data_IF_641177126426
#
_entry.id   IF_641177126426
#
_cell.length_a   1.000
_cell.length_b   1.000
_cell.length_c   1.000
_cell.angle_alpha   90.00
_cell.angle_beta   90.00
_cell.angle_gamma   90.00
#
_symmetry.space_group_name_H-M   'P 1'
#
loop_
_entity.id
_entity.type
_entity.pdbx_description
1 polymer ?
#
# COMPACT_ATOMS: atom_id res chain seq x y z
N UNK A 1 7.93 28.41 -5.54
CA UNK A 1 7.46 27.32 -4.83
C UNK A 1 6.29 27.26 -5.72
N UNK A 2 5.72 26.22 -5.81
CA UNK A 2 4.60 25.58 -6.83
C UNK A 2 3.46 26.86 -6.20
N UNK A 3 3.31 26.24 -4.99
CA UNK A 3 1.84 27.39 -4.52
C UNK A 3 2.07 27.00 -3.24
N UNK A 4 2.63 28.45 -2.12
CA UNK A 4 2.84 28.56 -0.54
C UNK A 4 1.25 28.79 -0.28
N UNK A 5 0.56 29.33 -0.59
CA UNK A 5 -0.64 28.91 -0.20
C UNK A 5 -1.48 27.89 -0.22
N UNK A 6 -1.34 26.91 -0.76
CA UNK A 6 -1.82 25.50 -0.61
C UNK A 6 -0.87 24.62 -0.23
N UNK A 7 0.02 25.39 0.75
CA UNK A 7 1.07 24.29 1.74
C UNK A 7 1.89 23.53 0.48
N UNK A 8 1.98 24.04 -1.06
CA UNK A 8 2.93 23.34 -2.08
C UNK A 8 4.46 23.98 -2.25
N UNK A 9 5.45 23.81 -1.45
CA UNK A 9 6.58 24.41 -0.96
C UNK A 9 7.28 23.94 -2.36
N UNK A 10 7.26 22.96 -3.44
CA UNK A 10 8.29 22.45 -3.88
C UNK A 10 8.56 23.61 -4.81
N UNK A 11 9.78 23.90 -5.58
CA UNK A 11 10.28 24.29 -6.77
C UNK A 11 9.78 24.34 -7.78
N UNK A 12 9.15 25.18 -8.14
CA UNK A 12 8.45 25.85 -9.77
C UNK A 12 9.61 26.23 -10.80
N UNK A 13 9.09 25.12 -11.97
CA UNK A 13 10.06 25.63 -12.96
C UNK A 13 10.91 26.84 -13.07
N UNK A 14 10.83 28.09 -12.84
CA UNK A 14 11.04 29.15 -12.64
C UNK A 14 11.66 29.60 -11.55
N UNK A 15 12.05 28.90 -10.76
CA UNK A 15 12.70 29.15 -9.42
C UNK A 15 13.83 29.64 -9.13
N UNK A 16 14.41 30.17 -8.79
CA UNK A 16 15.86 31.18 -8.79
C UNK A 16 16.64 30.29 -7.83
N UNK A 17 16.41 29.24 -7.21
CA UNK A 17 17.04 27.74 -6.66
C UNK A 17 17.12 27.36 -7.37
N UNK A 18 16.66 26.52 -8.79
CA UNK A 18 17.07 25.87 -9.17
C UNK A 18 19.07 25.92 -10.01
N UNK A 19 19.53 24.93 -9.76
CA UNK A 19 21.06 25.01 -10.00
C UNK A 19 22.10 25.97 -8.97
N UNK A 20 21.30 26.45 -7.90
CA UNK A 20 21.91 27.67 -7.85
C UNK A 20 22.85 27.10 -6.12
N UNK A 21 22.59 26.12 -5.76
CA UNK A 21 23.29 25.17 -5.15
C UNK A 21 24.64 24.66 -4.97
N UNK A 22 25.36 24.31 -3.47
CA UNK A 22 26.91 23.40 -3.41
C UNK A 22 26.41 22.46 -2.97
N UNK A 23 27.46 21.63 -3.47
CA UNK A 23 27.30 19.89 -2.38
C UNK A 23 27.90 20.04 -1.54
N UNK A 24 28.47 21.18 -0.79
CA UNK A 24 29.17 21.63 0.01
C UNK A 24 27.96 21.15 1.18
N UNK A 25 28.17 20.16 2.29
CA UNK A 25 27.07 20.28 3.12
C UNK A 25 25.66 19.87 2.59
N UNK A 26 25.25 19.67 1.43
CA UNK A 26 24.27 19.00 1.02
C UNK A 26 24.49 17.57 1.72
N UNK A 27 22.80 17.37 1.73
CA UNK A 27 22.27 16.03 2.18
C UNK A 27 22.45 15.30 0.70
N UNK A 28 22.45 14.03 1.16
CA UNK A 28 22.26 13.11 -0.45
C UNK A 28 21.27 12.91 -1.09
N UNK A 29 19.98 13.30 -0.09
CA UNK A 29 18.28 13.28 -0.23
C UNK A 29 17.98 14.37 -0.06
N UNK A 30 17.02 14.89 -0.38
CA UNK A 30 16.02 16.43 0.07
C UNK A 30 14.90 15.96 0.89
N UNK A 31 14.46 16.92 1.32
CA UNK A 31 13.08 15.86 2.17
C UNK A 31 11.94 15.30 2.10
N UNK A 32 11.99 15.25 0.72
CA UNK A 32 11.07 14.01 -0.27
C UNK A 32 11.70 12.96 -0.11
N UNK A 33 12.94 12.76 -0.38
CA UNK A 33 13.78 11.81 -0.28
C UNK A 33 14.36 11.51 -1.41
N UNK A 34 14.23 12.74 -2.23
CA UNK A 34 14.93 12.18 -3.98
C UNK A 34 16.41 12.71 -3.76
N UNK A 35 17.19 12.08 -4.65
CA UNK A 35 18.82 12.16 -4.69
C UNK A 35 19.25 13.72 -5.06
N UNK A 36 20.68 14.33 -4.28
CA UNK A 36 20.72 14.90 -4.41
C UNK A 36 22.19 15.21 -5.31
N UNK A 37 22.63 15.66 -6.31
CA UNK A 37 21.81 16.78 -6.93
C UNK A 37 20.98 15.65 -8.41
N UNK A 38 19.63 16.02 -8.52
CA UNK A 38 18.99 16.04 -9.52
C UNK A 38 18.90 16.73 -10.60
N UNK A 39 19.26 16.64 -11.66
CA UNK A 39 20.00 17.18 -13.16
C UNK A 39 21.16 18.07 -12.85
N UNK A 40 20.90 18.93 -12.96
CA UNK A 40 22.38 19.73 -13.41
C UNK A 40 23.57 20.25 -12.63
N UNK A 41 22.43 20.48 -11.14
CA UNK A 41 23.46 20.67 -9.90
C UNK A 41 22.78 20.82 -8.59
N UNK A 42 22.84 21.28 -7.53
CA UNK A 42 21.92 21.44 -6.13
C UNK A 42 21.43 22.05 -6.41
N UNK A 43 20.31 22.12 -5.55
CA UNK A 43 19.43 23.53 -5.45
C UNK A 43 19.47 24.04 -4.32
N UNK A 44 18.84 25.04 -4.07
CA UNK A 44 18.94 25.67 -2.93
C UNK A 44 17.72 25.52 -1.69
N UNK A 45 17.27 24.53 -0.79
CA UNK A 45 16.70 24.68 -0.45
C UNK A 45 16.26 23.26 0.03
N UNK A 46 15.09 22.71 0.51
CA UNK A 46 14.80 21.72 1.58
C UNK A 46 14.66 20.65 0.44
N UNK A 47 14.15 20.79 -1.24
CA UNK A 47 13.56 20.19 -2.21
C UNK A 47 14.45 20.15 -3.32
N UNK A 48 15.16 19.20 -3.74
CA UNK A 48 15.31 19.55 -5.46
C UNK A 48 14.31 19.41 -6.75
N UNK A 49 14.52 20.14 -7.70
CA UNK A 49 13.41 20.64 -8.92
C UNK A 49 14.10 19.30 -9.52
N UNK A 50 12.99 18.53 -9.99
CA UNK A 50 12.65 17.95 -10.88
C UNK A 50 12.14 18.26 -11.91
N UNK A 51 13.02 18.33 -13.20
CA UNK A 51 12.05 18.86 -14.62
C UNK A 51 11.35 17.75 -15.30
N UNK A 52 9.70 17.90 -14.65
CA UNK A 52 8.80 17.00 -14.66
C UNK A 52 8.02 16.43 -13.61
N UNK A 53 8.10 17.49 -12.39
CA UNK A 53 7.20 17.32 -10.83
C UNK A 53 7.83 15.96 -10.02
N UNK A 54 7.49 15.70 -8.76
CA UNK A 54 7.72 14.81 -7.94
C UNK A 54 7.52 13.69 -9.03
N UNK A 55 8.28 12.59 -9.09
CA UNK A 55 7.89 11.00 -9.49
C UNK A 55 6.12 11.55 -9.01
N UNK A 56 5.75 10.47 -10.20
CA UNK A 56 4.01 10.47 -9.73
C UNK A 56 4.22 9.57 -8.43
N UNK A 57 3.64 10.17 -7.50
CA UNK A 57 3.16 9.44 -6.65
C UNK A 57 1.55 8.08 -6.53
N UNK A 58 2.37 7.02 -6.17
CA UNK A 58 1.26 6.22 -6.14
C UNK A 58 0.87 6.15 -5.28
N UNK A 59 -0.77 6.25 -4.94
CA UNK A 59 -1.08 6.15 -3.51
C UNK A 59 -2.20 4.96 -3.53
N UNK A 60 -2.29 4.28 -2.51
CA UNK A 60 -3.44 2.92 -2.30
C UNK A 60 -4.60 3.30 -2.00
N UNK A 61 -5.77 2.38 -1.90
CA UNK A 61 -7.50 3.36 -1.99
C UNK A 61 -7.76 2.26 -1.47
N UNK A 62 -8.96 2.18 -1.14
CA UNK A 62 -10.05 0.78 -0.61
C UNK A 62 -10.61 1.02 -1.91
N UNK A 63 -11.09 -0.71 -1.97
CA UNK A 63 -11.82 -1.28 -2.72
C UNK A 63 -12.31 -2.52 -1.67
N UNK A 64 -13.81 -2.80 -2.20
CA UNK A 64 -14.71 -3.78 -1.73
C UNK A 64 -15.10 -4.75 -2.91
N UNK A 65 -14.96 -6.32 -2.36
CA UNK A 65 -15.45 -7.52 -3.28
C UNK A 65 -17.07 -7.89 -2.79
N UNK A 66 -17.96 -7.48 -3.02
CA UNK A 66 -19.47 -8.36 -2.68
C UNK A 66 -19.47 -9.69 -3.84
N UNK A 67 -18.73 -10.52 -2.64
CA UNK A 67 -18.75 -12.05 -2.88
C UNK A 67 -20.48 -12.50 -3.51
N UNK A 68 -21.17 -12.05 -2.81
CA UNK A 68 -22.86 -12.47 -3.18
C UNK A 68 -23.21 -12.31 -4.59
N UNK A 69 -22.77 -10.98 -4.98
CA UNK A 69 -23.22 -10.61 -5.96
C UNK A 69 -21.60 -10.67 -7.46
N UNK A 70 -20.64 -11.28 -6.92
CA UNK A 70 -19.97 -11.09 -7.97
C UNK A 70 -19.06 -10.26 -8.56
N UNK A 71 -19.31 -9.07 -7.55
CA UNK A 71 -19.18 -7.41 -8.18
C UNK A 71 -17.78 -7.05 -7.28
N UNK A 72 -17.08 -6.17 -7.77
CA UNK A 72 -15.84 -5.44 -7.42
C UNK A 72 -16.15 -3.53 -6.97
N UNK A 73 -16.19 -2.94 -6.20
CA UNK A 73 -16.19 -1.49 -5.96
C UNK A 73 -15.47 -0.60 -5.64
N UNK A 74 -14.26 -0.45 -6.14
CA UNK A 74 -13.00 0.95 -5.87
C UNK A 74 -13.27 2.22 -5.76
N UNK A 75 -12.87 2.55 -4.84
CA UNK A 75 -12.43 3.58 -4.34
C UNK A 75 -11.14 4.48 -5.40
N UNK A 76 -11.11 5.56 -5.71
CA UNK A 76 -9.70 6.01 -5.98
C UNK A 76 -9.58 7.86 -5.29
N UNK A 77 -10.06 7.40 -4.09
CA UNK A 77 -9.80 8.28 -2.90
C UNK A 77 -10.41 7.25 -1.22
N UNK A 78 -9.64 7.70 -0.47
CA UNK A 78 -9.74 7.06 0.74
C UNK A 78 -10.95 8.28 1.97
N UNK A 79 -12.26 8.15 1.23
CA UNK A 79 -13.28 9.05 1.69
C UNK A 79 -14.23 8.58 1.53
N UNK A 80 -15.46 8.77 2.28
CA UNK A 80 -17.05 8.25 2.18
C UNK A 80 -17.34 8.48 0.50
N UNK A 81 -18.07 7.76 0.25
CA UNK A 81 -18.68 7.53 -1.47
C UNK A 81 -19.52 6.90 -1.80
N UNK A 82 -20.14 6.97 -3.30
CA UNK A 82 -20.06 5.99 -4.25
C UNK A 82 -18.47 5.21 -4.74
N UNK A 83 -18.61 4.22 -5.41
CA UNK A 83 -17.17 3.58 -5.97
C UNK A 83 -17.08 4.38 -7.26
N UNK A 84 -16.11 4.67 -7.31
CA UNK A 84 -15.42 5.50 -8.79
C UNK A 84 -15.63 4.48 -10.28
N UNK A 85 -14.77 2.79 -9.97
CA UNK A 85 -15.40 2.17 -10.64
C UNK A 85 -15.81 0.65 -10.05
N UNK A 86 -16.76 0.02 -11.13
CA UNK A 86 -17.55 -1.26 -10.31
C UNK A 86 -18.10 -1.89 -11.77
N UNK A 87 -17.62 -2.60 -10.87
CA UNK A 87 -17.61 -4.25 -12.49
C UNK A 87 -17.75 -5.31 -12.06
N UNK A 88 -18.52 -6.63 -12.55
CA UNK A 88 -18.95 -8.09 -12.07
C UNK A 88 -17.79 -8.71 -12.81
N UNK A 89 -16.89 -9.49 -11.60
CA UNK A 89 -15.90 -10.55 -11.87
C UNK A 89 -15.74 -11.82 -10.83
N UNK A 90 -15.93 -12.95 -11.41
CA UNK A 90 -16.19 -14.13 -10.84
C UNK A 90 -17.23 -14.43 -10.67
N UNK A 91 -17.75 -15.65 -9.93
CA UNK A 91 -18.56 -16.68 -9.42
C UNK A 91 -19.51 -15.61 -8.26
N UNK A 92 -21.02 -15.58 -8.48
CA UNK A 92 -21.92 -14.86 -7.09
C UNK A 92 -21.67 -16.14 -6.26
N UNK A 93 -21.99 -15.87 -5.04
CA UNK A 93 -22.00 -16.57 -3.99
C UNK A 93 -20.82 -17.93 -3.72
N UNK A 94 -19.95 -17.20 -4.00
CA UNK A 94 -18.98 -18.88 -4.42
C UNK A 94 -17.60 -18.54 -3.09
N UNK A 95 -18.19 -17.20 -2.39
CA UNK A 95 -16.68 -17.22 -0.61
C UNK A 95 -15.75 -16.78 -1.10
N UNK A 96 -15.44 -16.92 -2.33
CA UNK A 96 -13.81 -16.50 -3.08
C UNK A 96 -13.61 -15.51 -2.29
N UNK A 97 -12.40 -15.16 -1.78
CA UNK A 97 -11.44 -14.20 -1.31
C UNK A 97 -11.12 -13.32 -2.53
N UNK A 98 -11.06 -11.98 -2.44
CA UNK A 98 -10.39 -11.07 -3.32
C UNK A 98 -9.24 -11.15 -2.63
N UNK A 99 -8.38 -10.60 -4.02
CA UNK A 99 -6.85 -10.14 -3.60
C UNK A 99 -6.63 -9.10 -5.11
N UNK A 100 -5.62 -8.00 -4.39
CA UNK A 100 -5.45 -6.91 -4.96
C UNK A 100 -3.49 -7.07 -5.58
N UNK A 101 -3.55 -6.75 -6.59
CA UNK A 101 -1.72 -6.25 -7.32
C UNK A 101 -1.50 -5.81 -8.29
N UNK A 102 -0.22 -5.60 -8.62
CA UNK A 102 -0.14 -4.94 -9.87
C UNK A 102 0.78 -6.28 -11.06
N UNK A 103 -0.36 -7.31 -11.33
CA UNK A 103 -0.11 -8.69 -11.70
C UNK A 103 1.49 -7.91 -13.25
N UNK A 104 1.02 -6.93 -13.54
CA UNK A 104 2.36 -7.27 -15.05
C UNK A 104 2.89 -6.33 -14.92
N UNK A 105 3.48 -5.22 -13.92
CA UNK A 105 4.12 -4.17 -13.90
C UNK A 105 3.98 -3.07 -13.87
N UNK A 106 2.64 -2.77 -14.58
CA UNK A 106 2.12 -1.00 -15.16
C UNK A 106 1.74 0.02 -14.28
N UNK A 107 2.25 -0.46 -13.09
CA UNK A 107 2.19 0.43 -12.37
C UNK A 107 0.53 0.64 -11.73
N UNK A 108 -0.05 -0.09 -11.90
CA UNK A 108 -1.65 0.17 -11.68
C UNK A 108 -2.19 -1.56 -10.90
N UNK A 109 -2.89 -1.47 -9.53
CA UNK A 109 -3.32 -2.24 -9.33
C UNK A 109 -4.71 -3.04 -9.54
N UNK A 110 -4.50 -4.33 -9.59
CA UNK A 110 -5.82 -5.10 -10.57
C UNK A 110 -6.19 -5.86 -9.60
N UNK A 111 -7.38 -6.41 -9.77
CA UNK A 111 -8.08 -7.38 -8.99
C UNK A 111 -7.93 -8.91 -9.30
N UNK A 112 -7.93 -9.58 -8.24
CA UNK A 112 -7.89 -11.12 -8.73
C UNK A 112 -8.95 -11.81 -7.54
N UNK A 113 -9.14 -13.07 -7.74
CA UNK A 113 -10.30 -13.58 -6.59
C UNK A 113 -9.16 -15.32 -6.32
N UNK A 114 -9.25 -15.87 -5.38
CA UNK A 114 -8.71 -17.13 -5.20
C UNK A 114 -10.04 -18.06 -4.78
N UNK A 115 -9.90 -19.37 -5.62
CA UNK A 115 -10.97 -20.21 -5.15
C UNK A 115 -9.85 -21.17 -4.54
N UNK A 116 -10.59 -20.89 -3.01
CA UNK A 116 -9.85 -22.23 -1.75
C UNK A 116 -10.53 -23.54 -1.96
N UNK A 117 -11.23 -24.21 -2.58
CA UNK A 117 -11.91 -25.06 -2.90
C UNK A 117 -10.45 -26.08 -3.91
N UNK A 118 -10.04 -25.55 -4.81
CA UNK A 118 -9.10 -26.05 -6.37
C UNK A 118 -8.04 -25.29 -5.99
N UNK A 119 -7.38 -24.30 -4.81
CA UNK A 119 -6.20 -23.54 -4.83
C UNK A 119 -6.23 -22.86 -6.24
N UNK A 120 -6.85 -22.14 -6.95
CA UNK A 120 -7.02 -21.36 -7.99
C UNK A 120 -6.80 -20.33 -7.81
N UNK A 121 -5.94 -19.16 -8.68
CA UNK A 121 -6.13 -17.62 -8.53
C UNK A 121 -6.63 -17.40 -10.27
N UNK A 122 -7.50 -16.80 -9.78
CA UNK A 122 -7.71 -15.76 -11.18
C UNK A 122 -7.17 -14.04 -11.44
N UNK A 123 -6.31 -14.01 -11.70
CA UNK A 123 -6.17 -13.12 -11.78
C UNK A 123 -6.64 -12.01 -13.40
N UNK A 124 -7.20 -10.65 -13.22
CA UNK A 124 -7.39 -9.71 -14.26
C UNK A 124 -6.56 -8.42 -14.09
N UNK A 125 -5.91 -8.24 -15.39
CA UNK A 125 -5.20 -6.93 -15.47
C UNK A 125 -5.41 -5.39 -15.86
N UNK A 126 -7.17 -5.62 -15.83
CA UNK A 126 -8.39 -4.36 -16.05
C UNK A 126 -9.40 -4.47 -15.38
N UNK A 127 -9.54 -3.45 -14.90
CA UNK A 127 -11.39 -3.42 -14.09
C UNK A 127 -12.23 -3.16 -14.42
N UNK A 128 -12.83 -4.01 -15.52
CA UNK A 128 -13.90 -4.71 -16.28
C UNK A 128 -14.85 -6.18 -16.24
N UNK A 129 -15.54 -6.01 -16.61
CA UNK A 129 -15.86 -7.52 -16.89
C UNK A 129 -15.29 -8.40 -17.81
N UNK A 130 -15.27 -10.00 -17.65
CA UNK A 130 -14.13 -10.42 -18.76
C UNK A 130 -14.34 -12.11 -18.29
N UNK A 131 -13.12 -12.79 -18.67
CA UNK A 131 -12.20 -13.61 -18.31
C UNK A 131 -11.22 -13.08 -17.70
N UNK A 132 -10.60 -13.96 -16.69
CA UNK A 132 -9.04 -13.81 -16.31
C UNK A 132 -8.20 -13.88 -17.10
N UNK A 133 -6.82 -12.74 -17.39
CA UNK A 133 -5.60 -12.53 -17.86
C UNK A 133 -5.04 -14.02 -17.78
N UNK A 134 -4.86 -14.22 -16.13
CA UNK A 134 -4.09 -15.69 -15.75
C UNK A 134 -5.28 -16.38 -14.90
N UNK A 135 -5.08 -17.53 -15.25
CA UNK A 135 -5.60 -18.96 -13.97
C UNK A 135 -4.14 -20.12 -13.78
N UNK A 136 -4.20 -20.44 -12.28
CA UNK A 136 -3.54 -21.21 -12.63
C UNK A 136 -3.49 -21.59 -10.57
N UNK A 137 -3.02 -23.01 -10.67
CA UNK A 137 -3.26 -23.40 -9.51
C UNK A 137 -1.60 -23.46 -8.69
N UNK A 138 -1.56 -22.64 -7.17
CA UNK A 138 -0.83 -22.44 -6.28
C UNK A 138 -1.11 -23.22 -5.05
N UNK A 139 -0.56 -23.86 -4.31
CA UNK A 139 -1.07 -24.07 -2.65
C UNK A 139 -2.02 -25.84 -2.72
N UNK A 140 -2.24 -26.05 -1.47
CA UNK A 140 -3.09 -26.98 -1.62
C UNK A 140 -4.39 -26.64 -1.72
N UNK A 141 -5.47 -27.31 -2.46
CA UNK A 141 -6.14 -27.78 -2.54
C UNK A 141 -7.52 -27.93 -1.45
N UNK A 142 -8.56 -27.12 -0.93
CA UNK A 142 -8.99 -27.60 0.28
C UNK A 142 -8.16 -27.18 1.76
N UNK A 143 -7.16 -26.64 1.53
CA UNK A 143 -6.30 -26.74 3.08
C UNK A 143 -7.17 -25.40 3.88
N UNK A 144 -7.59 -24.95 3.19
CA UNK A 144 -8.23 -23.12 4.22
C UNK A 144 -7.55 -21.99 3.96
N UNK A 145 -6.28 -21.96 3.27
CA UNK A 145 -5.11 -21.66 3.33
C UNK A 145 -5.76 -19.79 2.60
N UNK A 146 -5.07 -18.42 3.20
CA UNK A 146 -5.63 -17.43 2.81
C UNK A 146 -4.28 -16.77 1.71
N UNK A 147 -5.16 -16.31 0.70
CA UNK A 147 -4.61 -15.65 -0.53
C UNK A 147 -3.96 -14.44 -0.28
N UNK A 148 -2.95 -13.73 0.03
CA UNK A 148 -2.20 -12.42 0.16
C UNK A 148 -1.54 -12.28 -1.79
N UNK A 149 -0.96 -11.23 -1.81
CA UNK A 149 -0.22 -10.93 -2.96
C UNK A 149 0.61 -9.42 -2.05
N UNK A 150 1.90 -9.35 -3.16
CA UNK A 150 2.80 -8.62 -3.13
C UNK A 150 4.11 -8.77 -3.98
N UNK A 151 5.22 -7.34 -4.17
CA UNK A 151 6.26 -7.54 -4.95
C UNK A 151 7.03 -8.59 -3.79
N UNK A 152 7.04 -9.67 -3.63
CA UNK A 152 8.36 -10.41 -3.19
C UNK A 152 9.94 -10.03 -3.37
N UNK A 153 9.94 -10.09 -4.94
CA UNK A 153 11.30 -9.69 -4.73
C UNK A 153 12.17 -8.31 -5.49
N UNK A 154 11.35 -7.47 -5.36
CA UNK A 154 11.35 -6.09 -5.77
C UNK A 154 11.93 -5.96 -6.97
N UNK A 155 10.97 -6.62 -8.54
CA UNK A 155 10.91 -6.26 -9.44
C UNK A 155 9.68 -5.40 -9.97
N UNK A 156 9.15 -4.66 -9.45
CA UNK A 156 8.19 -4.02 -9.47
C UNK A 156 6.79 -4.02 -9.62
N UNK A 157 6.45 -5.78 -9.98
CA UNK A 157 5.68 -6.15 -10.05
C UNK A 157 4.59 -7.57 -8.76
N UNK A 158 3.75 -7.66 -8.74
CA UNK A 158 3.16 -8.24 -7.70
C UNK A 158 2.81 -9.48 -8.16
N UNK A 159 3.10 -10.14 -7.19
CA UNK A 159 2.79 -11.60 -7.45
C UNK A 159 2.39 -12.73 -6.38
N UNK A 160 1.42 -13.68 -6.62
CA UNK A 160 0.57 -14.08 -5.31
C UNK A 160 1.31 -14.88 -3.85
N UNK A 161 0.58 -15.11 -2.76
CA UNK A 161 1.23 -16.02 -2.17
C UNK A 161 -0.04 -16.87 -1.50
N UNK A 162 0.19 -17.81 -0.65
CA UNK A 162 -0.61 -18.36 0.35
C UNK A 162 -0.34 -18.51 2.46
N UNK A 163 -0.96 -17.99 3.05
CA UNK A 163 -0.96 -18.34 4.36
C UNK A 163 -1.36 -19.63 4.41
N UNK A 164 -1.01 -20.42 5.42
CA UNK A 164 -1.55 -21.91 5.66
C UNK A 164 -1.92 -21.27 7.48
N UNK A 165 -3.06 -21.12 7.96
CA UNK A 165 -3.39 -20.60 8.96
C UNK A 165 -3.36 -21.97 9.88
N UNK A 166 -3.38 -23.11 9.57
CA UNK A 166 -3.22 -23.85 10.96
C UNK A 166 -1.68 -24.63 11.05
N UNK A 167 -0.51 -24.08 9.96
CA UNK A 167 0.84 -24.36 10.75
C UNK A 167 1.35 -22.82 10.68
N UNK A 168 0.62 -21.42 10.56
CA UNK A 168 1.45 -20.49 10.48
C UNK A 168 2.47 -19.92 9.75
N UNK A 169 2.30 -20.76 8.42
CA UNK A 169 3.16 -20.76 7.00
C UNK A 169 3.09 -19.79 6.38
N UNK A 170 3.96 -19.84 5.12
CA UNK A 170 3.37 -18.52 4.35
C UNK A 170 4.30 -19.73 3.02
N UNK A 171 4.09 -19.43 2.03
CA UNK A 171 4.00 -20.34 0.99
C UNK A 171 4.15 -18.57 -0.15
N UNK A 172 5.17 -18.07 -0.74
CA UNK A 172 5.22 -16.74 -1.85
C UNK A 172 5.86 -17.55 -3.45
N UNK A 173 5.25 -16.61 -4.40
CA UNK A 173 5.61 -17.40 -5.62
C UNK A 173 5.79 -16.12 -6.53
N UNK A 174 7.02 -15.92 -7.23
CA UNK A 174 7.41 -14.73 -7.82
C UNK A 174 6.92 -15.02 -9.17
N UNK A 175 5.77 -15.66 -9.49
CA UNK A 175 5.78 -15.72 -10.59
C UNK A 175 3.49 -15.89 -11.03
N UNK A 176 2.92 -16.01 -12.01
CA UNK A 176 1.46 -16.37 -11.98
C UNK A 176 1.02 -17.53 -12.83
N UNK A 177 2.12 -18.71 -12.20
CA UNK A 177 1.96 -19.80 -12.97
C UNK A 177 1.96 -21.22 -11.41
N UNK A 178 1.60 -21.67 -11.64
CA UNK A 178 1.54 -22.96 -10.64
C UNK A 178 3.18 -23.71 -10.10
N UNK A 179 3.31 -24.22 -9.80
CA UNK A 179 4.58 -24.81 -9.10
C UNK A 179 5.16 -24.94 -7.59
N UNK A 180 6.17 -25.11 -7.30
CA UNK A 180 6.53 -24.73 -5.71
C UNK A 180 6.74 -23.41 -5.68
N UNK A 181 6.18 -22.87 -3.87
CA UNK A 181 6.89 -21.57 -4.07
C UNK A 181 8.18 -21.40 -3.87
N UNK A 182 8.77 -19.75 -4.19
CA UNK A 182 9.81 -19.59 -4.32
C UNK A 182 10.34 -19.11 -2.71
N UNK A 183 9.66 -18.93 -1.72
CA UNK A 183 10.00 -19.07 -0.70
C UNK A 183 8.80 -19.12 0.56
N UNK A 184 9.20 -20.41 1.69
CA UNK A 184 8.12 -20.82 1.85
C UNK A 184 8.86 -20.79 3.69
N UNK A 185 8.48 -20.55 4.56
CA UNK A 185 8.27 -20.36 6.18
C UNK A 185 7.27 -19.51 7.39
N UNK A 186 7.84 -20.48 8.27
CA UNK A 186 6.51 -20.11 9.27
C UNK A 186 6.97 -18.44 9.96
N UNK A 187 5.65 -18.18 10.10
CA UNK A 187 5.56 -16.55 10.99
C UNK A 187 4.36 -16.39 11.45
N UNK A 188 4.50 -16.26 12.63
CA UNK A 188 3.25 -16.52 13.67
C UNK A 188 2.59 -17.57 14.12
N UNK A 189 1.44 -17.81 14.54
CA UNK A 189 0.58 -19.21 15.75
C UNK A 189 0.41 -20.20 14.88
N UNK A 190 0.37 -21.00 14.73
CA UNK A 190 -0.75 -22.24 14.28
C UNK A 190 -1.82 -21.88 15.29
N UNK A 191 -3.11 -22.10 13.94
CA UNK A 191 -4.18 -22.24 14.69
C UNK A 191 -5.05 -20.98 15.50
N UNK A 192 -4.12 -19.97 15.20
CA UNK A 192 -4.98 -18.80 15.85
C UNK A 192 -5.81 -18.06 15.62
N UNK A 193 -6.17 -18.54 14.25
CA UNK A 193 -7.31 -17.56 13.80
C UNK A 193 -6.83 -16.18 13.29
N UNK A 194 -5.52 -15.94 12.89
CA UNK A 194 -4.60 -14.51 12.37
C UNK A 194 -4.91 -14.67 10.98
N UNK A 195 -4.98 -13.11 10.64
CA UNK A 195 -5.37 -12.89 9.38
C UNK A 195 -4.45 -12.53 8.07
N UNK A 196 -3.39 -12.75 7.11
CA UNK A 196 -2.51 -12.36 6.54
C UNK A 196 -2.93 -10.91 6.07
N UNK A 197 -1.61 -10.34 5.33
CA UNK A 197 -1.33 -9.19 5.35
C UNK A 197 0.29 -8.81 4.48
N UNK A 198 0.07 -7.83 3.42
CA UNK A 198 1.33 -7.63 2.86
C UNK A 198 1.51 -6.18 2.37
N UNK A 199 3.34 -5.20 2.73
CA UNK A 199 3.64 -4.72 1.93
C UNK A 199 5.04 -4.17 2.04
N UNK A 200 5.45 -3.01 1.54
CA UNK A 200 6.62 -2.71 1.99
C UNK A 200 6.85 -1.85 3.16
N UNK A 201 6.93 -2.56 3.91
CA UNK A 201 6.58 -1.79 5.59
C UNK A 201 8.28 -1.03 6.09
N UNK A 202 9.06 -0.76 5.01
CA UNK A 202 10.53 -0.18 5.43
C UNK A 202 10.44 0.56 4.10
N UNK A 203 10.14 0.68 2.96
CA UNK A 203 10.30 1.84 1.84
C UNK A 203 11.67 1.19 1.34
N UNK A 204 11.79 -0.43 1.64
CA UNK A 204 12.87 -1.31 0.78
C UNK A 204 12.82 -1.54 -0.69
N UNK A 205 11.48 -0.95 -1.42
CA UNK A 205 10.64 -1.37 -2.71
C UNK A 205 10.43 -3.06 -2.27
N UNK A 206 10.43 -3.85 -1.59
CA UNK A 206 10.10 -5.05 -1.69
C UNK A 206 8.90 -5.68 -0.52
N UNK A 207 7.75 -5.96 -0.86
CA UNK A 207 6.88 -6.71 0.03
C UNK A 207 7.02 -7.35 0.67
N UNK A 208 6.84 -7.72 2.24
CA UNK A 208 6.99 -8.57 3.27
C UNK A 208 5.80 -8.82 3.83
N UNK A 209 5.84 -9.87 4.13
CA UNK A 209 4.60 -10.37 5.28
C UNK A 209 4.23 -9.64 6.62
N UNK A 210 2.66 -9.52 7.03
CA UNK A 210 2.60 -9.19 8.02
C UNK A 210 1.15 -10.07 8.78
N UNK A 211 0.93 -10.06 10.01
CA UNK A 211 -0.35 -10.90 10.02
C UNK A 211 -1.34 -10.29 11.07
N UNK A 212 -2.12 -9.63 10.99
CA UNK A 212 -3.29 -9.39 12.41
C UNK A 212 -3.87 -10.25 13.08
N UNK A 213 -3.79 -10.23 14.41
CA UNK A 213 -4.21 -11.16 15.48
C UNK A 213 -6.12 -10.30 15.83
N UNK A 214 -6.93 -10.82 15.36
CA UNK A 214 -8.48 -10.28 15.54
C UNK A 214 -8.67 -10.51 17.28
N UNK A 215 -8.14 -11.32 17.97
CA UNK A 215 -8.89 -11.80 19.10
C UNK A 215 -7.93 -10.69 19.71
N UNK A 216 -6.68 -9.74 19.47
CA UNK A 216 -6.39 -9.24 20.15
C UNK A 216 -6.14 -7.17 19.85
N UNK A 217 -6.68 -7.62 18.46
CA UNK A 217 -6.41 -6.39 18.14
C UNK A 217 -5.03 -5.66 17.54
N UNK A 218 -4.26 -6.36 17.03
CA UNK A 218 -2.53 -6.41 16.76
C UNK A 218 -2.04 -7.07 15.84
N UNK A 219 -0.90 -6.32 15.08
CA UNK A 219 -0.58 -6.38 13.75
C UNK A 219 1.11 -6.98 14.35
N UNK A 220 1.79 -7.66 13.27
CA UNK A 220 2.63 -8.28 13.29
C UNK A 220 3.29 -8.45 12.46
N UNK A 221 4.64 -7.22 12.01
CA UNK A 221 5.18 -7.06 10.45
C UNK A 221 6.24 -7.60 10.54
N UNK A 222 7.01 -7.92 9.44
CA UNK A 222 8.47 -8.50 9.36
C UNK A 222 8.71 -8.26 7.80
N UNK A 223 9.97 -8.22 7.97
CA UNK A 223 10.84 -7.33 6.96
C UNK A 223 11.63 -7.98 6.25
N UNK A 224 11.14 -9.30 5.88
CA UNK A 224 12.05 -10.41 5.24
C UNK A 224 11.08 -11.83 5.17
N UNK A 225 11.44 -12.82 3.86
CA UNK A 225 11.25 -13.86 3.67
C UNK A 225 11.32 -14.78 4.16
N UNK A 226 11.46 -14.66 5.79
CA UNK A 226 12.72 -15.74 6.52
C UNK A 226 11.72 -15.77 8.02
N UNK A 227 12.06 -17.48 8.49
CA UNK A 227 11.22 -17.07 9.85
C UNK A 227 11.78 -16.10 11.21
N UNK A 228 11.28 -15.82 11.55
CA UNK A 228 11.31 -15.06 13.21
C UNK A 228 10.57 -13.91 13.47
N UNK A 229 11.08 -13.40 14.88
CA UNK A 229 10.08 -12.58 15.77
C UNK A 229 9.55 -11.55 14.80
N UNK A 230 8.49 -10.53 14.98
CA UNK A 230 8.30 -9.65 13.96
C UNK A 230 8.92 -8.56 14.35
N UNK A 231 9.68 -7.93 13.24
CA UNK A 231 10.35 -6.72 13.42
C UNK A 231 9.33 -5.53 13.96
N UNK A 232 7.59 -5.29 13.69
CA UNK A 232 7.33 -4.35 14.29
C UNK A 232 5.64 -4.98 14.65
N UNK A 233 5.45 -5.19 15.88
CA UNK A 233 4.36 -5.25 16.62
C UNK A 233 3.86 -4.49 17.33
N UNK A 234 2.33 -3.99 17.45
CA UNK A 234 1.72 -2.93 17.76
C UNK A 234 0.23 -3.26 17.64
N UNK A 235 -0.46 -2.65 18.88
CA UNK A 235 -2.28 -3.00 18.69
C UNK A 235 -2.67 -1.53 18.07
N UNK A 236 -3.68 -1.87 17.11
CA UNK A 236 -4.55 -1.38 16.01
C UNK A 236 -5.87 -1.95 15.99
N UNK A 237 -6.87 -1.16 16.36
CA UNK A 237 -8.04 -1.44 16.70
C UNK A 237 -9.08 -2.38 17.24
N UNK A 238 -9.75 -2.94 17.40
CA UNK A 238 -10.61 -3.53 18.54
C UNK A 238 -10.27 -5.30 18.49
N UNK A 239 -10.12 -5.31 20.01
CA UNK A 239 -9.72 -6.58 20.12
C UNK A 239 -11.44 -7.95 19.72
N UNK A 240 -11.32 -8.94 19.48
CA UNK A 240 -12.48 -9.73 19.24
C UNK A 240 -13.75 -9.27 18.09
N UNK A 241 -12.56 -8.49 17.67
CA UNK A 241 -13.25 -8.19 16.33
C UNK A 241 -13.33 -9.13 14.87
N UNK A 242 -14.40 -9.10 13.96
CA UNK A 242 -14.22 -9.65 12.91
C UNK A 242 -14.01 -8.70 12.15
N UNK A 243 -12.88 -7.49 12.42
CA UNK A 243 -12.20 -6.68 11.16
C UNK A 243 -10.98 -7.23 10.50
N UNK A 244 -10.89 -7.30 9.14
CA UNK A 244 -10.00 -7.23 8.44
C UNK A 244 -9.19 -6.11 8.22
N UNK A 245 -7.83 -6.87 7.84
CA UNK A 245 -6.66 -5.72 7.71
C UNK A 245 -6.68 -5.41 6.42
N UNK A 246 -5.97 -4.05 6.00
CA UNK A 246 -5.31 -3.59 4.78
C UNK A 246 -3.93 -3.45 4.98
N UNK A 247 -3.33 -3.41 4.29
CA UNK A 247 -1.93 -2.60 3.26
C UNK A 247 -2.00 -1.54 1.88
N UNK A 248 -1.33 -1.12 2.28
CA UNK A 248 -1.30 0.19 1.28
C UNK A 248 -0.23 1.70 1.42
N UNK A 249 0.14 2.08 0.55
CA UNK A 249 0.69 3.56 1.08
C UNK A 249 -0.75 4.61 1.07
N UNK A 250 -0.87 5.12 1.75
CA UNK A 250 -2.36 5.34 2.18
C UNK A 250 -1.79 7.47 1.90
N UNK A 251 -0.52 7.50 1.92
CA UNK A 251 -0.19 9.22 1.96
C UNK A 251 1.15 9.29 0.98
N UNK A 252 1.69 8.09 0.02
CA UNK A 252 2.47 8.09 -1.19
C UNK A 252 3.74 8.67 -0.49
N UNK A 253 4.31 8.19 0.79
CA UNK A 253 5.74 7.89 1.12
C UNK A 253 6.05 6.69 0.36
N UNK A 254 5.33 6.02 -0.23
CA UNK A 254 6.22 5.05 -0.79
C UNK A 254 6.86 3.59 0.61
N UNK A 255 5.77 3.91 1.50
CA UNK A 255 5.95 2.81 2.53
C UNK A 255 4.56 2.45 2.77
N UNK A 256 4.15 1.32 2.59
CA UNK A 256 3.07 0.77 3.03
C UNK A 256 2.47 1.04 4.28
N UNK A 257 1.53 1.17 4.96
CA UNK A 257 0.89 1.02 5.93
C UNK A 257 -0.03 0.24 6.66
N UNK A 258 -0.69 0.44 7.40
CA UNK A 258 -1.51 -0.36 7.84
C UNK A 258 -2.61 -0.08 7.86
N UNK A 259 -4.29 -0.73 7.49
CA UNK A 259 -5.31 -0.47 7.46
C UNK A 259 -6.64 -1.74 8.52
N UNK A 260 -7.75 -1.58 8.75
CA UNK A 260 -8.88 -1.63 9.18
C UNK A 260 -10.03 -1.67 8.75
N UNK A 261 -10.09 -2.57 7.88
CA UNK A 261 -12.39 -2.36 7.43
C UNK A 261 -13.03 -3.41 8.78
N UNK A 262 -13.79 -2.41 9.00
CA UNK A 262 -15.03 -2.95 10.38
C UNK A 262 -16.03 -3.59 8.76
N UNK A 263 -16.28 -4.50 8.83
CA UNK A 263 -17.34 -4.96 7.74
C UNK A 263 -18.89 -4.95 8.45
N UNK A 264 -18.84 -5.35 10.20
CA UNK A 264 -20.21 -4.50 10.73
C UNK A 264 -20.88 -3.33 10.71
N UNK A 265 -19.92 -1.99 10.52
CA UNK A 265 -20.63 -1.02 10.45
C UNK A 265 -19.67 -0.33 9.10
N UNK A 266 -19.33 -1.39 8.10
CA UNK A 266 -19.18 -0.32 6.79
C UNK A 266 -18.04 0.69 6.76
N UNK A 267 -16.84 0.43 7.42
CA UNK A 267 -16.03 1.41 8.19
C UNK A 267 -14.69 1.14 7.53
N UNK A 268 -13.54 1.84 7.32
CA UNK A 268 -12.38 1.96 6.99
C UNK A 268 -11.86 2.53 7.84
N UNK A 269 -10.48 2.23 8.78
CA UNK A 269 -9.49 3.07 9.34
C UNK A 269 -7.84 2.99 8.78
N UNK A 270 -7.51 3.71 8.17
CA UNK A 270 -6.57 3.78 7.85
C UNK A 270 -5.25 4.43 8.92
N UNK A 271 -3.87 4.29 9.17
CA UNK A 271 -2.81 4.48 9.61
C UNK A 271 -1.33 4.45 9.07
N UNK A 272 -0.92 5.72 9.10
CA UNK A 272 0.10 6.01 8.48
C UNK A 272 1.20 6.15 9.03
N UNK A 273 1.53 4.59 10.29
CA UNK A 273 2.19 4.23 10.89
C UNK A 273 2.39 3.16 11.86
N UNK A 274 3.55 1.93 11.84
CA UNK A 274 3.64 1.05 12.73
C UNK A 274 3.88 1.03 14.13
N UNK A 275 2.81 1.53 14.58
CA UNK A 275 2.70 1.91 15.75
C UNK A 275 1.54 1.98 16.39
N UNK A 276 1.69 2.10 17.55
CA UNK A 276 -0.38 1.65 17.84
C UNK A 276 -0.40 3.29 18.21
N UNK A 277 -2.11 3.42 18.31
CA UNK A 277 -2.88 4.65 18.17
C UNK A 277 -4.18 4.64 17.33
N UNK A 278 -4.70 6.32 17.41
CA UNK A 278 -5.39 6.29 16.56
C UNK A 278 -5.76 6.10 14.70
N UNK A 279 -6.60 5.96 14.21
CA UNK A 279 -6.40 6.04 12.81
C UNK A 279 -6.45 7.42 12.44
N UNK A 280 -5.30 7.48 11.01
CA UNK A 280 -5.20 8.72 11.03
C UNK A 280 -6.10 9.59 9.97
N UNK A 281 -6.66 8.35 9.25
CA UNK A 281 -8.02 8.32 8.52
C UNK A 281 -9.51 7.49 8.51
N UNK A 282 -10.56 8.12 8.81
CA UNK A 282 -11.46 7.27 9.40
C UNK A 282 -12.85 7.70 8.43
N UNK A 283 -13.30 6.50 7.32
CA UNK A 283 -14.75 6.82 6.93
C UNK A 283 -15.38 5.51 6.77
N UNK A 284 -16.58 6.04 6.22
CA UNK A 284 -17.88 4.99 6.22
C UNK A 284 -17.37 4.47 4.43
N UNK A 285 -17.69 3.11 3.98
CA UNK A 285 -17.43 2.82 2.48
C UNK A 285 -18.42 1.26 2.91
N UNK A 286 -19.45 1.02 1.42
CA UNK A 286 -19.75 -0.27 1.46
C UNK A 286 -20.74 -0.25 2.77
N UNK A 287 -21.93 -1.21 2.42
CA UNK A 287 -23.20 -1.41 3.58
C UNK A 287 -22.72 -2.10 4.22
N UNK A 288 -23.12 -1.91 5.39
CA UNK A 288 -22.83 -2.33 7.48
C UNK A 288 -23.18 -3.73 6.98
N UNK A 289 -22.51 -4.74 7.62
CA UNK A 289 -23.01 -6.04 7.56
C UNK A 289 -23.06 -6.74 6.65
N UNK A 290 -23.44 -6.83 5.31
CA UNK A 290 -22.93 -7.15 4.33
C UNK A 290 -21.91 -8.72 4.16
N UNK A 291 -21.20 -8.60 4.91
CA UNK A 291 -19.58 -9.40 4.43
C UNK A 291 -18.63 -9.20 3.08
N UNK A 292 -19.39 -8.04 3.06
CA UNK A 292 -17.85 -7.57 1.95
C UNK A 292 -16.54 -7.60 2.39
N UNK A 293 -15.77 -8.27 1.53
CA UNK A 293 -14.20 -7.83 1.53
C UNK A 293 -13.72 -7.01 1.35
N UNK A 294 -12.59 -6.11 1.74
CA UNK A 294 -11.76 -5.28 1.50
C UNK A 294 -10.77 -5.97 0.75
N UNK A 295 -9.76 -4.66 0.29
CA UNK A 295 -8.72 -4.62 -0.69
C UNK A 295 -8.35 -3.62 -0.87
N UNK A 296 -6.96 -3.43 -1.01
CA UNK A 296 -6.23 -1.86 -1.42
C UNK A 296 -5.20 -2.31 -2.99
N UNK A 297 -5.23 -0.88 -3.35
CA UNK A 297 -4.82 -0.86 -4.24
C UNK A 297 -4.74 0.48 -4.70
N UNK A 298 -3.86 1.18 -5.79
CA UNK A 298 -3.58 2.14 -7.01
C UNK A 298 -4.18 1.39 -8.01
N UNK A 299 -5.59 2.00 -7.91
CA UNK A 299 -6.44 1.64 -8.74
C UNK A 299 -6.28 2.39 -9.79
N UNK A 300 -5.70 3.58 -10.12
CA UNK A 300 -5.80 4.96 -11.38
C UNK A 300 -4.16 4.98 -11.77
N UNK A 301 -3.36 4.01 -11.35
CA UNK A 301 -1.74 4.46 -11.47
C UNK A 301 -1.34 5.72 -11.20
N UNK A 302 -0.06 5.98 -10.76
CA UNK A 302 0.55 6.73 -10.51
C UNK A 302 0.51 8.18 -10.95
N UNK A 303 0.40 9.02 -10.09
CA UNK A 303 0.44 10.84 -10.31
C UNK A 303 -0.88 10.70 -11.07
N UNK A 304 -2.16 9.97 -10.50
CA UNK A 304 -3.29 10.34 -11.35
C UNK A 304 -4.05 11.45 -10.41
N UNK A 305 -4.59 12.47 -11.06
CA UNK A 305 -4.92 13.98 -10.56
C UNK A 305 -6.13 13.63 -9.23
N UNK A 306 -6.32 12.68 -8.82
CA UNK A 306 -7.56 12.51 -7.97
C UNK A 306 -6.94 11.80 -6.30
N UNK A 307 -5.30 11.60 -6.49
CA UNK A 307 -4.51 11.09 -5.55
C UNK A 307 -4.31 12.08 -4.44
N UNK A 308 -5.63 12.35 -3.44
CA UNK A 308 -4.86 13.09 -2.30
C UNK A 308 -4.52 11.94 -1.38
N UNK A 309 -3.61 12.77 -1.27
CA UNK A 309 -2.83 11.86 -0.42
C UNK A 309 -3.29 12.57 1.28
N UNK A 310 -3.61 11.63 2.24
CA UNK A 310 -3.75 12.31 3.20
C UNK A 310 -3.13 12.83 4.06
N UNK A 311 -2.71 13.94 4.82
CA UNK A 311 -2.00 14.49 5.08
C UNK A 311 -1.85 13.88 6.83
N UNK A 312 -1.48 12.86 7.24
CA UNK A 312 -1.89 13.14 8.47
C UNK A 312 -1.52 14.00 9.46
N UNK A 313 -1.89 13.79 10.87
CA UNK A 313 -1.64 14.95 11.64
C UNK A 313 0.22 15.20 12.19
N UNK A 314 0.93 14.27 11.43
CA UNK A 314 2.36 14.77 11.26
C UNK A 314 3.02 15.05 10.25
N UNK A 315 2.02 15.94 9.88
CA UNK A 315 2.90 16.99 8.63
C UNK A 315 3.31 18.29 10.07
N UNK A 316 4.45 17.69 10.47
CA UNK A 316 4.84 18.51 11.59
C UNK A 316 5.21 20.03 11.22
N UNK A 317 4.06 20.85 11.88
CA UNK A 317 4.09 22.46 11.60
C UNK A 317 4.77 22.42 11.67
N UNK A 318 5.44 23.58 9.92
CA UNK A 318 6.57 24.23 9.45
C UNK A 318 6.74 25.10 10.87
N UNK A 319 7.76 25.00 12.11
CA UNK A 319 8.78 25.30 12.95
C UNK A 319 9.17 26.06 11.70
N UNK A 320 9.21 27.72 12.28
CA UNK A 320 9.92 28.80 11.38
C UNK A 320 11.10 28.45 11.75
N UNK A 321 12.03 27.34 11.04
CA UNK A 321 13.47 27.45 11.33
C UNK A 321 13.47 28.39 10.58
N UNK A 322 14.28 29.57 11.64
CA UNK A 322 14.75 31.08 11.69
C UNK A 322 16.01 30.42 10.89
N UNK A 323 16.32 30.51 9.40
CA UNK A 323 17.23 30.46 8.48
C UNK A 323 17.92 31.43 8.69
N UNK A 324 19.17 31.47 9.56
CA UNK A 324 20.02 33.16 9.67
C UNK A 324 20.53 32.24 7.98
N UNK A 325 20.86 33.38 7.17
CA UNK A 325 21.10 33.85 6.00
C UNK A 325 22.82 33.99 6.11
N UNK A 326 23.52 32.50 5.97
CA UNK A 326 24.76 32.95 5.53
C UNK A 326 24.83 33.24 3.74
N UNK A 327 24.78 33.99 3.48
CA UNK A 327 25.30 34.62 2.00
C UNK A 327 26.44 35.09 1.99
N UNK A 328 27.50 34.58 0.96
CA UNK A 328 28.38 35.59 0.72
C UNK A 328 28.16 37.01 0.36
N UNK A 329 28.89 37.78 1.27
CA UNK A 329 28.57 39.18 -0.04
C UNK A 329 29.11 39.02 -0.95
N UNK A 330 28.52 39.40 -2.28
CA UNK A 330 28.70 40.06 -2.97
C UNK A 330 29.37 41.21 -3.51
N UNK A 331 30.20 41.78 -3.38
CA UNK A 331 30.54 42.81 -3.25
C UNK A 331 30.18 43.28 -4.93
N UNK A 332 29.76 44.27 -5.15
CA UNK A 332 29.59 45.34 -6.81
C UNK A 332 30.56 45.88 -6.71
N UNK A 333 31.23 46.09 -7.87
CA UNK A 333 32.68 47.15 -8.37
C UNK A 333 32.16 48.05 -8.86
#
# INVERSE_FOLDING_TARGET
>A
FVSAAGDNYHLSSTSPAINAGTAMLAPNRDFEGDTRPSGSGWDIGADEYLSGGPPPVSISTIGLYNGAGGRFYLRNANSAGPADISFAYGPQNAGWPPIAGDWNGDGVDAVGLYNPTTSTFLLRNVHSAGAADAVFVFGAAGGGWLPIAGDWNGDGSDTVGLYNPSAGAFFLRNSHAGGAADAAFFFGAANAGWLPTAGDWNGDGTDTVGLYNPSAGAFFLRNSHAPGAADAAFFFGAANQNWQPLAGDWNGDGTENIGLYNPGAGRVYLRNSHSAGPADVTFLYGPAGAGWRPLAGDWNGPGSANNVALAGPEARPIRRVSWLLIAPRIRRA
#
